data_IF_650219204487
#
_entry.id   IF_650219204487
#
_cell.length_a   1.000
_cell.length_b   1.000
_cell.length_c   1.000
_cell.angle_alpha   90.00
_cell.angle_beta   90.00
_cell.angle_gamma   90.00
#
_symmetry.space_group_name_H-M   'P 1'
#
loop_
_entity.id
_entity.type
_entity.pdbx_description
1 polymer ?
#
# COMPACT_ATOMS: atom_id res chain seq x y z
N UNK A 1 -1.89 0.76 20.18
CA UNK A 1 -2.25 1.51 18.98
C UNK A 1 -1.53 1.23 18.11
N UNK A 2 -2.16 1.00 16.84
CA UNK A 2 -1.58 0.70 15.76
C UNK A 2 -1.89 2.02 14.69
N UNK A 3 -0.51 1.83 13.74
CA UNK A 3 -0.79 2.43 12.90
C UNK A 3 -0.50 1.93 11.69
N UNK A 4 -0.70 2.27 10.44
CA UNK A 4 -0.75 2.19 9.43
C UNK A 4 -0.27 3.54 8.39
N UNK A 5 0.95 3.09 7.43
CA UNK A 5 1.79 4.34 7.09
C UNK A 5 1.76 3.69 5.30
N UNK A 6 1.36 4.73 4.72
CA UNK A 6 1.90 4.94 3.18
C UNK A 6 2.13 5.93 2.53
N UNK A 7 3.16 5.32 1.44
CA UNK A 7 3.37 6.59 0.82
C UNK A 7 3.13 6.68 -0.68
N UNK A 8 3.07 7.40 -1.55
CA UNK A 8 2.96 7.36 -2.96
C UNK A 8 3.49 8.22 -3.57
N UNK A 9 4.92 8.19 -4.50
CA UNK A 9 5.25 9.25 -5.25
C UNK A 9 4.35 9.15 -6.71
N UNK A 10 3.87 10.31 -7.40
CA UNK A 10 3.91 11.04 -8.57
C UNK A 10 4.84 11.12 -9.47
N UNK A 11 5.41 10.20 -10.41
CA UNK A 11 6.09 9.87 -11.07
C UNK A 11 6.03 11.09 -12.62
N UNK A 12 4.84 11.49 -12.75
CA UNK A 12 4.05 12.60 -13.81
C UNK A 12 4.49 13.08 -14.06
N UNK A 13 4.93 14.53 -13.08
CA UNK A 13 4.75 16.22 -13.46
C UNK A 13 5.89 16.68 -13.02
N UNK A 14 6.44 17.46 -14.21
CA UNK A 14 7.80 18.30 -13.30
C UNK A 14 7.84 18.52 -11.77
N UNK A 15 6.95 18.60 -11.17
CA UNK A 15 7.37 18.66 -9.80
C UNK A 15 7.10 17.13 -8.84
N UNK A 16 7.61 16.47 -8.44
CA UNK A 16 7.31 14.96 -7.79
C UNK A 16 6.61 15.04 -6.65
N UNK A 17 5.24 15.56 -6.63
CA UNK A 17 4.68 15.41 -5.06
C UNK A 17 4.68 14.00 -4.86
N UNK A 18 4.64 13.44 -3.39
CA UNK A 18 4.22 12.54 -2.71
C UNK A 18 3.54 12.68 -1.76
N UNK A 19 1.80 11.54 -1.91
CA UNK A 19 1.52 11.90 -0.86
C UNK A 19 1.75 10.61 0.02
N UNK A 20 1.53 11.41 1.18
CA UNK A 20 1.66 10.47 1.95
C UNK A 20 0.08 10.20 3.01
N UNK A 21 -0.25 8.94 3.68
CA UNK A 21 -1.17 9.26 4.47
C UNK A 21 -0.81 8.37 5.88
N UNK A 22 -1.21 8.22 7.11
CA UNK A 22 -1.06 7.80 8.36
C UNK A 22 -2.57 7.17 8.98
N UNK A 23 -2.81 6.43 9.15
CA UNK A 23 -3.94 6.03 9.79
C UNK A 23 -3.58 5.07 11.19
N UNK A 24 -4.39 5.38 12.47
CA UNK A 24 -4.04 4.71 13.51
C UNK A 24 -5.47 4.36 13.90
N UNK A 25 -5.42 3.02 14.32
CA UNK A 25 -6.04 2.05 15.09
C UNK A 25 -5.92 2.15 16.51
N UNK A 26 -6.60 2.83 17.27
CA UNK A 26 -7.07 2.96 18.68
C UNK A 26 -7.86 1.83 19.33
N UNK A 27 -6.82 0.72 20.48
CA UNK A 27 -7.66 -0.30 21.05
C UNK A 27 -7.66 0.84 22.37
N UNK A 28 -8.71 0.22 23.06
CA UNK A 28 -9.58 1.00 23.88
C UNK A 28 -8.71 0.46 25.36
N UNK A 29 -7.66 -0.26 25.17
CA UNK A 29 -6.82 -1.05 26.42
C UNK A 29 -5.30 -0.95 25.79
N UNK A 30 -4.87 -0.51 25.49
CA UNK A 30 -3.20 -0.34 24.72
C UNK A 30 -2.39 0.65 24.71
N UNK A 31 -1.21 1.10 26.02
CA UNK A 31 0.02 1.62 25.71
C UNK A 31 0.65 1.82 24.89
N UNK A 32 0.76 0.49 23.95
CA UNK A 32 1.83 0.24 23.22
C UNK A 32 1.77 0.66 22.01
N UNK A 33 2.77 1.20 21.22
CA UNK A 33 2.50 1.58 19.85
C UNK A 33 3.04 0.85 18.77
N UNK A 34 2.13 0.25 17.88
CA UNK A 34 3.01 -0.28 16.73
C UNK A 34 2.79 0.46 15.42
N UNK A 35 3.49 0.74 14.42
CA UNK A 35 3.49 1.56 13.39
C UNK A 35 4.16 0.66 12.08
N UNK A 36 3.24 0.47 11.24
CA UNK A 36 3.56 -0.78 10.36
C UNK A 36 3.28 0.10 8.59
N UNK A 37 4.72 0.20 8.00
CA UNK A 37 5.00 1.17 7.00
C UNK A 37 4.84 0.19 5.50
N UNK A 38 4.40 0.87 4.75
CA UNK A 38 4.87 0.40 3.40
C UNK A 38 6.09 0.87 2.74
N UNK A 39 7.10 -0.31 2.56
CA UNK A 39 8.07 0.16 1.57
C UNK A 39 8.19 0.48 0.36
N UNK A 40 8.26 1.62 -0.29
CA UNK A 40 8.68 2.27 -1.60
C UNK A 40 9.91 2.71 -2.05
N UNK A 41 10.77 2.49 -1.13
CA UNK A 41 12.61 2.82 -1.57
C UNK A 41 13.62 1.73 -0.52
N UNK A 42 14.71 2.68 -0.64
CA UNK A 42 15.79 1.98 0.38
C UNK A 42 15.42 2.46 1.48
N UNK A 43 15.33 1.39 2.80
CA UNK A 43 15.49 1.11 4.02
C UNK A 43 16.24 1.85 4.80
N UNK A 44 17.77 2.39 4.28
CA UNK A 44 18.09 3.58 5.56
C UNK A 44 17.13 4.98 5.44
N UNK A 45 16.49 5.58 4.34
CA UNK A 45 15.75 6.43 4.29
C UNK A 45 14.64 6.50 5.51
N UNK A 46 14.03 5.42 4.86
CA UNK A 46 12.75 4.84 6.01
C UNK A 46 13.11 4.54 7.05
N UNK A 47 14.05 4.41 7.65
CA UNK A 47 14.77 4.05 9.30
C UNK A 47 14.97 5.70 9.42
N UNK A 48 15.74 6.56 8.92
CA UNK A 48 16.20 7.56 9.16
C UNK A 48 15.41 8.85 9.34
N UNK A 49 14.46 8.58 8.51
CA UNK A 49 13.84 9.64 8.33
C UNK A 49 12.12 9.53 9.26
N UNK A 50 11.70 8.26 9.01
CA UNK A 50 10.45 8.07 9.26
C UNK A 50 10.29 7.92 10.18
N UNK A 51 11.28 6.77 10.91
CA UNK A 51 11.28 6.65 12.40
C UNK A 51 11.48 7.46 13.67
N UNK A 52 12.84 8.04 12.70
CA UNK A 52 13.11 9.59 13.84
C UNK A 52 12.12 10.50 14.26
N UNK A 53 10.87 10.88 13.12
CA UNK A 53 10.13 11.57 12.73
C UNK A 53 8.94 11.16 13.92
N UNK A 54 8.37 9.81 14.18
CA UNK A 54 7.68 9.64 15.13
C UNK A 54 8.08 9.16 16.17
N UNK A 55 9.67 9.26 16.80
CA UNK A 55 10.39 9.88 17.78
C UNK A 55 10.39 11.19 18.41
N UNK A 56 10.55 11.66 17.68
CA UNK A 56 10.06 13.20 17.42
C UNK A 56 8.93 13.82 18.07
N UNK A 57 8.07 13.00 17.28
CA UNK A 57 6.89 13.09 17.61
C UNK A 57 5.89 12.97 18.95
N UNK A 58 6.54 11.73 19.43
CA UNK A 58 6.16 10.90 20.73
C UNK A 58 6.88 12.15 21.50
N UNK A 59 8.30 12.21 21.52
CA UNK A 59 8.70 13.58 22.43
C UNK A 59 8.02 14.73 22.46
N UNK A 60 7.61 15.56 21.49
CA UNK A 60 6.81 16.06 21.50
C UNK A 60 5.59 16.30 22.17
N UNK A 61 4.98 15.13 22.04
CA UNK A 61 3.36 14.52 22.74
C UNK A 61 3.65 14.42 23.97
N UNK A 62 4.60 13.94 24.72
CA UNK A 62 4.95 12.92 25.82
C UNK A 62 5.74 13.85 26.71
N UNK A 63 6.44 14.82 25.68
CA UNK A 63 7.36 15.45 27.12
C UNK A 63 8.69 14.45 27.36
N UNK A 64 9.22 14.84 28.55
CA UNK A 64 9.82 14.34 29.50
C UNK A 64 8.83 13.02 30.77
N UNK A 65 7.92 12.71 30.10
CA UNK A 65 7.19 11.48 30.69
C UNK A 65 7.82 10.47 30.34
N UNK A 66 7.20 8.99 30.61
CA UNK A 66 7.36 7.72 29.76
C UNK A 66 7.04 7.49 28.43
N UNK A 67 8.17 7.62 27.35
CA UNK A 67 7.88 7.69 25.87
C UNK A 67 6.88 5.98 26.00
N UNK A 68 6.09 6.47 24.89
CA UNK A 68 5.28 4.79 24.38
C UNK A 68 6.69 4.38 24.46
N UNK A 69 6.68 2.87 24.35
CA UNK A 69 7.71 1.50 23.52
C UNK A 69 6.84 1.42 21.79
N UNK A 70 8.11 1.94 21.10
CA UNK A 70 7.89 1.58 19.71
C UNK A 70 8.10 0.12 18.79
N UNK A 71 7.44 -0.34 18.24
CA UNK A 71 7.61 -0.98 17.25
C UNK A 71 7.30 -0.46 15.83
N UNK A 72 8.60 -1.46 14.96
CA UNK A 72 8.52 -0.35 13.73
C UNK A 72 8.69 -1.92 12.72
N UNK A 73 7.49 -1.89 11.80
CA UNK A 73 7.77 -2.99 10.80
C UNK A 73 6.92 -2.79 9.35
N UNK A 74 8.57 -2.85 8.64
CA UNK A 74 8.09 -2.60 7.22
C UNK A 74 7.06 -3.85 6.27
N UNK A 75 6.74 -3.61 5.53
CA UNK A 75 6.19 -4.23 4.86
C UNK A 75 6.28 -3.91 2.85
N UNK A 76 6.76 -5.31 2.51
CA UNK A 76 6.91 -5.05 0.98
C UNK A 76 6.19 -5.97 0.37
N UNK A 77 5.32 -5.06 -0.28
CA UNK A 77 4.13 -5.63 -1.09
C UNK A 77 4.61 -5.83 -2.63
N UNK A 78 5.74 -5.20 -3.24
CA UNK A 78 6.90 -5.56 -4.37
C UNK A 78 7.71 -6.47 -4.77
N UNK A 79 7.67 -7.86 -4.44
CA UNK A 79 8.71 -8.60 -4.40
C UNK A 79 8.64 -9.98 -5.84
N UNK A 80 9.61 -10.52 -5.57
CA UNK A 80 9.72 -11.39 -6.97
C UNK A 80 9.39 -12.77 -6.21
N UNK A 81 9.61 -12.92 -4.98
CA UNK A 81 9.08 -14.66 -4.42
C UNK A 81 7.87 -14.62 -4.95
N UNK A 82 7.78 -16.38 -4.88
CA UNK A 82 6.81 -16.68 -4.39
C UNK A 82 6.40 -18.12 -4.22
N UNK A 83 5.50 -18.73 -3.44
CA UNK A 83 5.65 -20.02 -2.72
C UNK A 83 4.44 -21.03 -3.24
N UNK A 84 4.87 -21.76 -3.14
CA UNK A 84 3.26 -23.35 -3.85
C UNK A 84 3.83 -24.16 -2.94
N UNK A 85 3.17 -25.09 -2.98
CA UNK A 85 2.69 -25.97 -2.33
C UNK A 85 3.02 -27.54 -3.09
N UNK A 86 4.05 -28.27 -2.83
CA UNK A 86 4.12 -29.49 -3.06
C UNK A 86 2.67 -30.35 -3.39
N UNK A 87 1.72 -30.83 -2.93
CA UNK A 87 0.53 -31.25 -2.81
C UNK A 87 -0.42 -30.41 -4.00
N UNK A 88 -0.72 -31.45 -5.13
CA UNK A 88 -1.57 -30.65 -6.14
C UNK A 88 -2.84 -31.01 -5.90
N UNK A 89 -3.36 -31.03 -4.22
CA UNK A 89 -4.61 -31.20 -4.08
C UNK A 89 -5.33 -30.15 -3.58
N UNK A 90 -4.29 -28.86 -3.22
CA UNK A 90 -4.80 -27.26 -3.04
C UNK A 90 -4.91 -26.76 -4.00
N UNK A 91 -6.45 -26.70 -4.64
CA UNK A 91 -7.09 -25.55 -5.75
C UNK A 91 -6.04 -25.49 -6.91
N UNK A 92 -6.79 -25.15 -8.16
CA UNK A 92 -6.08 -25.58 -9.48
C UNK A 92 -4.70 -24.88 -9.54
N UNK A 93 -4.38 -23.99 -8.55
CA UNK A 93 -2.98 -22.99 -8.78
C UNK A 93 -2.01 -23.08 -7.88
N UNK A 94 -2.18 -24.38 -7.14
CA UNK A 94 -1.56 -24.87 -5.77
C UNK A 94 -0.60 -23.71 -5.03
N UNK A 95 -1.71 -22.70 -4.56
CA UNK A 95 -1.15 -21.47 -3.62
C UNK A 95 -0.89 -22.30 -2.24
N UNK A 96 0.35 -21.81 -1.10
CA UNK A 96 -0.18 -21.64 0.30
C UNK A 96 -1.32 -21.53 1.01
N UNK A 97 -1.43 -22.02 1.93
CA UNK A 97 -2.74 -21.95 2.25
C UNK A 97 -2.48 -20.44 3.34
N UNK A 98 -3.63 -19.36 3.48
CA UNK A 98 -3.50 -18.49 4.28
C UNK A 98 -3.66 -18.87 5.85
N UNK A 99 -2.77 -18.04 6.34
CA UNK A 99 -1.96 -17.88 7.97
C UNK A 99 -0.62 -18.78 7.57
N UNK A 100 -0.02 -19.16 6.33
CA UNK A 100 1.44 -19.53 6.44
C UNK A 100 2.48 -18.56 6.56
N UNK A 101 3.27 -19.01 7.27
CA UNK A 101 4.35 -18.28 7.62
C UNK A 101 5.67 -18.57 7.04
N UNK A 102 6.54 -17.89 6.35
CA UNK A 102 8.13 -18.92 6.24
C UNK A 102 9.02 -17.64 6.85
N UNK A 103 10.05 -18.24 7.71
CA UNK A 103 10.95 -17.14 8.53
C UNK A 103 11.81 -17.92 8.27
N UNK A 104 12.34 -19.15 7.79
CA UNK A 104 13.36 -20.07 8.11
C UNK A 104 14.19 -19.87 6.07
N UNK A 105 15.25 -19.73 6.49
CA UNK A 105 15.91 -20.19 4.79
C UNK A 105 15.98 -19.35 3.76
N UNK A 106 14.93 -18.49 3.27
CA UNK A 106 14.76 -17.46 2.63
C UNK A 106 14.57 -15.75 3.14
N UNK A 107 15.15 -15.61 3.98
CA UNK A 107 14.87 -14.35 4.92
C UNK A 107 16.21 -14.18 5.12
N UNK A 108 16.52 -12.97 5.51
CA UNK A 108 17.39 -11.95 5.48
C UNK A 108 18.09 -12.49 6.66
N UNK A 109 19.91 -13.00 6.86
CA UNK A 109 20.41 -13.51 7.74
C UNK A 109 20.85 -12.72 9.14
N UNK A 110 20.77 -11.77 8.72
CA UNK A 110 21.37 -10.21 9.90
C UNK A 110 19.96 -9.84 10.55
N UNK A 111 18.45 -10.12 9.90
CA UNK A 111 17.41 -9.30 10.44
C UNK A 111 16.31 -9.94 10.35
N UNK A 112 15.48 -9.26 11.50
CA UNK A 112 14.23 -10.29 11.41
C UNK A 112 13.22 -9.57 10.03
N UNK A 113 13.01 -10.91 9.37
CA UNK A 113 12.07 -10.63 8.54
C UNK A 113 11.20 -12.12 8.04
N UNK A 114 9.88 -11.76 7.86
CA UNK A 114 9.25 -13.11 7.08
C UNK A 114 8.33 -13.08 6.29
N UNK A 115 7.60 -14.17 5.58
CA UNK A 115 6.94 -14.24 4.73
C UNK A 115 5.39 -14.24 5.08
N UNK A 116 4.28 -13.22 5.30
CA UNK A 116 3.10 -14.35 5.44
C UNK A 116 1.93 -14.21 4.12
N UNK A 117 1.43 -15.30 4.29
CA UNK A 117 0.22 -15.44 3.51
C UNK A 117 -1.05 -15.42 4.12
N UNK A 118 -1.77 -13.94 4.02
CA UNK A 118 -2.87 -13.67 5.01
C UNK A 118 -4.16 -14.09 4.36
N UNK A 119 -4.38 -14.14 2.95
CA UNK A 119 -5.36 -14.37 2.47
C UNK A 119 -5.45 -15.26 1.73
N UNK A 120 -6.47 -15.68 1.46
CA UNK A 120 -7.16 -16.89 0.05
C UNK A 120 -7.26 -16.38 -1.28
N UNK A 121 -5.89 -16.37 -2.20
CA UNK A 121 -5.72 -15.92 -3.51
C UNK A 121 -6.79 -16.93 -4.56
N UNK A 122 -7.99 -16.10 -4.88
CA UNK A 122 -9.22 -16.38 -5.84
C UNK A 122 -8.51 -16.87 -6.96
N UNK A 123 -7.62 -16.18 -7.62
CA UNK A 123 -7.40 -16.10 -9.21
C UNK A 123 -5.57 -15.77 -9.24
N UNK A 124 -5.20 -16.78 -9.97
CA UNK A 124 -3.50 -16.89 -10.31
C UNK A 124 -2.48 -17.19 -8.57
N UNK A 125 -1.53 -17.34 -8.70
CA UNK A 125 -0.48 -17.65 -7.53
C UNK A 125 -0.59 -16.31 -6.54
N UNK A 126 -0.39 -17.06 -5.16
CA UNK A 126 -0.33 -16.02 -3.94
C UNK A 126 0.50 -15.37 -4.03
N UNK A 127 0.75 -13.98 -3.41
CA UNK A 127 1.86 -13.41 -3.23
C UNK A 127 1.79 -12.64 -1.90
N UNK A 128 2.33 -13.96 -0.93
CA UNK A 128 2.90 -13.87 0.47
C UNK A 128 3.69 -12.80 0.62
N UNK A 129 3.33 -11.32 1.56
CA UNK A 129 3.64 -10.31 1.77
C UNK A 129 5.27 -10.57 2.74
N UNK A 130 6.29 -9.85 2.23
CA UNK A 130 7.73 -9.69 2.98
C UNK A 130 7.35 -8.63 4.53
N UNK A 131 7.08 -8.86 5.36
CA UNK A 131 7.34 -8.32 6.62
C UNK A 131 9.02 -8.10 7.39
N UNK A 132 9.30 -7.27 7.04
CA UNK A 132 10.44 -6.75 8.21
C UNK A 132 10.75 -5.45 9.37
N UNK A 133 10.92 -6.50 10.66
CA UNK A 133 10.89 -5.51 11.89
C UNK A 133 11.99 -4.87 11.47
N UNK A 134 12.11 -3.62 11.86
CA UNK A 134 13.18 -2.49 11.44
C UNK A 134 13.63 -1.86 13.01
N UNK A 135 12.74 -1.97 14.02
CA UNK A 135 12.67 -1.25 15.20
C UNK A 135 12.05 -2.37 15.90
N UNK A 136 12.51 -2.50 17.44
CA UNK A 136 11.58 -3.40 18.61
C UNK A 136 11.72 -2.85 19.63
N UNK A 137 11.13 -1.75 20.52
CA UNK A 137 11.10 -1.08 22.23
C UNK A 137 10.38 -2.50 22.38
N UNK A 138 9.20 -3.30 22.03
CA UNK A 138 8.78 -3.91 23.35
C UNK A 138 8.99 -5.23 23.63
N UNK A 139 9.98 -5.56 22.98
CA UNK A 139 10.58 -6.47 22.94
C UNK A 139 9.61 -7.83 22.59
N UNK A 140 9.27 -7.75 20.93
CA UNK A 140 8.21 -9.20 20.79
C UNK A 140 8.90 -10.36 20.29
N UNK A 141 8.37 -11.42 20.68
CA UNK A 141 9.02 -12.87 20.38
C UNK A 141 8.41 -12.32 18.44
N UNK A 142 9.22 -14.10 17.47
CA UNK A 142 8.71 -14.18 16.77
C UNK A 142 7.63 -14.41 16.50
N UNK A 143 6.91 -15.33 17.11
CA UNK A 143 5.72 -16.12 16.87
C UNK A 143 4.74 -14.70 17.43
N UNK A 144 5.07 -13.74 17.99
CA UNK A 144 3.55 -12.68 18.58
C UNK A 144 3.66 -11.74 17.23
N UNK A 145 4.82 -11.11 16.63
CA UNK A 145 4.87 -10.16 15.52
C UNK A 145 4.14 -11.35 14.39
N UNK A 146 3.97 -11.88 13.91
CA UNK A 146 3.94 -13.35 12.96
C UNK A 146 1.99 -13.25 13.60
N UNK A 147 1.69 -13.56 13.96
CA UNK A 147 0.36 -13.62 15.06
C UNK A 147 -0.32 -12.19 15.08
N UNK A 148 0.05 -11.16 15.38
CA UNK A 148 -0.48 -10.04 15.45
C UNK A 148 -0.63 -9.64 14.24
N UNK A 149 0.45 -9.62 13.13
CA UNK A 149 0.27 -9.20 11.89
C UNK A 149 -1.03 -10.10 11.17
N UNK A 150 -1.15 -11.85 11.13
CA UNK A 150 -1.75 -12.27 10.95
C UNK A 150 -3.41 -11.70 11.18
N UNK A 151 -3.44 -11.26 12.40
CA UNK A 151 -4.41 -10.70 12.99
C UNK A 151 -5.31 -9.39 12.56
N UNK A 152 -4.43 -8.51 12.45
CA UNK A 152 -4.21 -7.38 12.06
C UNK A 152 -5.31 -7.55 10.22
N UNK A 153 -4.60 -8.45 9.70
CA UNK A 153 -5.69 -8.58 8.16
C UNK A 153 -6.77 -8.93 8.53
N UNK A 154 -7.31 -9.48 9.40
CA UNK A 154 -8.78 -10.18 9.52
C UNK A 154 -9.47 -8.89 10.29
N UNK A 155 -9.38 -7.73 10.56
CA UNK A 155 -9.98 -6.79 11.15
C UNK A 155 -10.53 -5.68 10.26
N UNK A 156 -10.38 -6.00 9.10
CA UNK A 156 -10.60 -5.14 7.86
C UNK A 156 -12.50 -4.59 7.90
N UNK A 157 -13.46 -4.10 8.37
CA UNK A 157 -14.29 -3.68 8.06
C UNK A 157 -15.13 -3.73 6.73
N UNK A 158 -14.28 -3.62 5.86
CA UNK A 158 -14.74 -3.56 4.48
C UNK A 158 -15.05 -5.12 3.73
N UNK A 159 -14.83 -6.01 4.81
CA UNK A 159 -14.96 -7.61 4.05
C UNK A 159 -14.77 -8.27 5.30
N UNK A 160 -15.62 -9.63 5.05
CA UNK A 160 -15.76 -10.84 6.24
C UNK A 160 -14.29 -11.94 6.17
N UNK A 161 -13.60 -11.59 5.34
CA UNK A 161 -12.30 -12.50 4.92
C UNK A 161 -11.05 -11.60 5.37
N UNK A 162 -9.90 -12.68 5.68
CA UNK A 162 -8.85 -12.10 5.63
C UNK A 162 -8.05 -11.29 4.33
N UNK A 163 -8.01 -9.98 4.30
CA UNK A 163 -7.27 -9.31 3.17
C UNK A 163 -5.59 -9.50 3.46
N UNK A 164 -5.04 -9.57 1.91
CA UNK A 164 -3.70 -9.51 1.84
C UNK A 164 -2.56 -8.94 3.13
N UNK A 165 -2.86 -7.81 3.25
CA UNK A 165 -2.26 -6.38 4.33
C UNK A 165 -2.71 -6.39 5.59
N UNK A 166 -2.23 -5.89 6.44
CA UNK A 166 -2.60 -5.20 7.61
C UNK A 166 -3.67 -4.18 7.30
N UNK A 167 -5.30 -4.21 8.34
CA UNK A 167 -5.96 -3.01 8.14
C UNK A 167 -5.79 -1.81 8.22
N UNK A 168 -4.99 -1.66 8.82
CA UNK A 168 -4.25 -0.02 8.82
C UNK A 168 -3.21 0.47 8.24
N UNK A 169 -2.64 -0.63 7.38
CA UNK A 169 -1.78 -0.39 6.10
C UNK A 169 -2.72 -0.21 5.22
N UNK A 170 -3.57 -1.37 5.04
CA UNK A 170 -4.76 -0.76 3.66
C UNK A 170 -5.47 0.21 3.74
N UNK A 171 -5.92 0.68 5.27
CA UNK A 171 -6.45 1.72 5.45
C UNK A 171 -5.56 3.11 4.28
N UNK A 172 -4.38 3.48 5.01
CA UNK A 172 -3.36 3.79 4.71
C UNK A 172 -3.63 4.07 3.22
N UNK A 173 -3.57 3.17 2.50
CA UNK A 173 -3.48 2.88 1.04
C UNK A 173 -4.57 3.04 0.11
N UNK A 174 -5.54 2.64 1.00
CA UNK A 174 -7.17 3.23 0.20
C UNK A 174 -7.10 5.32 0.05
N UNK A 175 -6.75 5.83 1.29
CA UNK A 175 -6.22 7.13 1.60
C UNK A 175 -5.49 7.88 0.53
N UNK A 176 -4.33 6.97 0.03
CA UNK A 176 -3.28 7.92 -0.38
C UNK A 176 -3.92 7.61 -2.05
N UNK A 177 -4.57 5.89 -2.26
CA UNK A 177 -5.04 6.09 -3.77
C UNK A 177 -6.49 6.81 -3.79
N UNK A 178 -6.88 7.30 -2.85
CA UNK A 178 -8.34 8.27 -3.40
C UNK A 178 -7.63 9.77 -3.86
N UNK A 179 -6.93 10.00 -3.21
CA UNK A 179 -5.84 11.12 -2.80
C UNK A 179 -5.20 11.33 -4.20
N UNK A 180 -4.77 10.32 -4.82
CA UNK A 180 -3.82 10.80 -6.02
C UNK A 180 -5.12 10.59 -7.53
N UNK A 181 -6.21 9.68 -7.33
CA UNK A 181 -7.45 10.14 -8.02
C UNK A 181 -7.77 11.26 -7.95
N UNK A 182 -8.27 11.97 -7.09
CA UNK A 182 -8.41 13.60 -7.14
C UNK A 182 -7.64 14.04 -7.96
N UNK A 183 -6.07 13.94 -7.17
CA UNK A 183 -4.99 14.86 -8.34
C UNK A 183 -5.34 14.91 -9.57
N UNK A 184 -4.84 13.39 -10.31
CA UNK A 184 -5.06 12.88 -11.52
C UNK A 184 -6.23 13.62 -12.02
N UNK A 185 -7.75 13.58 -11.83
CA UNK A 185 -8.69 14.46 -11.85
C UNK A 185 -8.53 15.93 -12.01
N UNK A 186 -8.10 16.34 -11.01
CA UNK A 186 -7.86 17.72 -11.23
C UNK A 186 -6.75 18.60 -12.02
N UNK A 187 -5.91 17.46 -12.10
CA UNK A 187 -4.94 17.90 -13.66
C UNK A 187 -5.47 17.94 -15.11
N UNK A 188 -5.99 16.86 -15.12
CA UNK A 188 -6.85 16.80 -16.29
C UNK A 188 -7.92 17.96 -16.76
N UNK A 189 -8.60 18.17 -16.07
CA UNK A 189 -9.62 19.52 -15.71
C UNK A 189 -8.56 21.18 -16.01
N UNK A 190 -7.53 20.63 -15.59
CA UNK A 190 -6.54 22.37 -15.78
C UNK A 190 -6.22 22.15 -17.27
N UNK A 191 -5.34 20.60 -17.26
CA UNK A 191 -4.71 21.09 -19.21
C UNK A 191 -6.14 21.29 -20.06
N UNK A 192 -6.88 20.55 -19.98
CA UNK A 192 -8.31 20.60 -20.80
C UNK A 192 -8.43 22.65 -20.60
N UNK A 193 -8.84 22.62 -19.66
CA UNK A 193 -8.87 24.28 -19.38
C UNK A 193 -7.73 24.97 -20.59
N UNK A 194 -6.79 24.75 -20.16
CA UNK A 194 -5.46 25.34 -20.65
C UNK A 194 -5.75 25.28 -22.26
N UNK A 195 -6.01 23.81 -22.48
CA UNK A 195 -6.50 23.84 -24.31
C UNK A 195 -7.30 24.46 -24.63
N UNK A 196 -8.86 24.77 -24.05
CA UNK A 196 -9.65 25.18 -24.26
C UNK A 196 -9.01 26.99 -24.55
N UNK A 197 -8.09 27.22 -23.67
CA UNK A 197 -7.70 28.63 -23.16
C UNK A 197 -7.26 29.03 -25.04
N UNK A 198 -6.24 28.22 -25.35
CA UNK A 198 -5.12 28.03 -26.44
C UNK A 198 -5.95 27.88 -27.66
N UNK A 199 -7.07 27.52 -27.57
CA UNK A 199 -8.11 27.43 -28.92
C UNK A 199 -9.00 28.68 -29.18
N UNK A 200 -9.04 29.26 -27.76
CA UNK A 200 -10.00 30.43 -27.71
C UNK A 200 -9.12 31.60 -28.54
N UNK A 201 -7.82 31.48 -28.42
CA UNK A 201 -6.46 32.31 -28.37
C UNK A 201 -5.92 32.08 -29.78
N UNK A 202 -6.19 31.33 -30.46
CA UNK A 202 -5.80 30.65 -31.73
C UNK A 202 -6.48 30.94 -32.51
N UNK A 203 -7.09 31.59 -33.76
CA UNK A 203 -7.97 31.81 -34.75
C UNK A 203 -7.98 30.32 -35.53
N UNK A 204 -8.42 29.04 -35.04
CA UNK A 204 -8.35 27.82 -35.11
C UNK A 204 -9.37 27.79 -36.03
N UNK A 205 -9.71 26.96 -37.45
CA UNK A 205 -10.92 26.96 -38.08
C UNK A 205 -11.73 25.67 -37.27
N UNK A 206 -12.87 26.00 -36.81
CA UNK A 206 -13.65 25.20 -36.21
C UNK A 206 -13.59 23.15 -36.58
N UNK A 207 -13.11 23.29 -37.70
CA UNK A 207 -12.95 21.69 -38.41
C UNK A 207 -11.45 21.22 -37.74
N UNK A 208 -10.55 21.92 -37.81
CA UNK A 208 -9.56 21.68 -36.82
C UNK A 208 -9.08 21.63 -35.38
N UNK A 209 -10.48 22.58 -35.02
CA UNK A 209 -10.85 22.20 -33.42
C UNK A 209 -11.55 20.90 -33.05
N UNK A 210 -12.20 20.20 -33.93
CA UNK A 210 -13.19 19.20 -33.72
C UNK A 210 -12.16 17.81 -34.05
N UNK A 211 -11.25 18.14 -34.94
CA UNK A 211 -10.15 17.20 -34.87
C UNK A 211 -9.08 17.02 -33.95
N UNK A 212 -8.73 17.87 -32.98
CA UNK A 212 -8.11 18.14 -31.95
C UNK A 212 -8.76 17.69 -30.51
N UNK A 213 -9.83 17.79 -30.54
CA UNK A 213 -11.23 17.41 -29.86
C UNK A 213 -11.30 15.44 -29.65
N UNK A 214 -11.74 15.23 -30.60
CA UNK A 214 -11.96 13.83 -31.15
C UNK A 214 -10.87 12.99 -30.86
N UNK A 215 -9.49 13.44 -31.47
CA UNK A 215 -7.89 12.88 -31.08
C UNK A 215 -7.76 12.63 -29.85
N UNK A 216 -8.31 13.60 -28.51
CA UNK A 216 -7.91 13.91 -27.60
C UNK A 216 -9.08 13.15 -26.72
N UNK A 217 -10.34 12.72 -27.20
CA UNK A 217 -11.44 11.54 -26.54
C UNK A 217 -10.83 10.14 -27.07
N UNK A 218 -9.96 10.03 -28.06
CA UNK A 218 -9.75 8.45 -28.25
C UNK A 218 -8.69 7.91 -27.81
N UNK A 219 -7.31 9.41 -27.72
CA UNK A 219 -6.41 8.97 -26.60
C UNK A 219 -6.42 9.02 -25.20
N UNK A 220 -7.76 9.40 -24.35
CA UNK A 220 -8.62 8.99 -23.37
C UNK A 220 -8.64 7.87 -22.95
N UNK A 221 -9.22 7.20 -23.94
CA UNK A 221 -9.76 5.83 -24.25
C UNK A 221 -8.89 5.02 -23.91
N UNK A 222 -7.92 5.06 -24.70
CA UNK A 222 -6.85 3.89 -24.48
C UNK A 222 -5.78 4.39 -22.97
N UNK A 223 -5.52 4.98 -22.79
CA UNK A 223 -4.81 5.62 -21.80
C UNK A 223 -5.78 5.80 -20.10
N UNK A 224 -7.17 6.00 -20.09
CA UNK A 224 -7.91 5.60 -19.22
C UNK A 224 -8.01 4.25 -18.97
N UNK A 225 -7.70 3.22 -19.53
CA UNK A 225 -7.35 1.75 -19.58
C UNK A 225 -6.69 1.54 -17.79
N UNK A 226 -7.01 2.33 -16.81
CA UNK A 226 -6.68 1.51 -15.44
C UNK A 226 -7.84 0.35 -15.34
N UNK A 227 -7.45 -0.80 -16.17
CA UNK A 227 -7.86 -2.13 -16.10
C UNK A 227 -8.61 -2.52 -14.73
N UNK A 228 -10.07 -1.74 -14.56
CA UNK A 228 -11.18 -2.63 -13.67
C UNK A 228 -11.56 -3.95 -14.27
N UNK A 229 -10.14 -4.91 -14.64
CA UNK A 229 -10.88 -5.92 -14.60
C UNK A 229 -11.68 -6.66 -13.56
N UNK A 230 -13.25 -6.01 -13.11
CA UNK A 230 -14.09 -6.99 -12.50
C UNK A 230 -13.79 -8.43 -13.35
N UNK A 231 -13.61 -9.47 -13.29
CA UNK A 231 -14.35 -10.59 -14.32
C UNK A 231 -15.31 -10.71 -13.26
N UNK A 232 -16.60 -10.11 -14.07
CA UNK A 232 -18.02 -11.47 -13.76
C UNK A 232 -18.46 -12.06 -15.26
N UNK A 233 -17.95 -12.31 -15.75
CA UNK A 233 -18.71 -13.73 -16.36
C UNK A 233 -18.61 -15.35 -15.77
N UNK A 234 -19.96 -16.16 -16.06
CA UNK A 234 -20.17 -17.16 -15.19
C UNK A 234 -19.55 -18.03 -17.15
N UNK A 235 -18.53 -19.43 -16.51
CA UNK A 235 -18.31 -19.83 -17.46
C UNK A 235 -19.61 -21.33 -17.48
N UNK A 236 -19.73 -20.96 -18.84
CA UNK A 236 -20.42 -22.02 -19.75
C UNK A 236 -19.16 -22.90 -20.26
#
# INVERSE_FOLDING_TARGET
MFFGIDCTHITCSHVQPSIVAVVGLKDSTNTQYAALGLDDGSFEKVLNNELRAIQRACQQLYGHNQLPQLCFVVVKKRHHTRFFTWNKQSNQANNIQPGTVIDTDMVSLNGFEFYLNSDATIQGTSRPMLYQVLYDEIGFTSDDIQQLTYYLCHIDVRCTKAIYVPAPVHYATLHVSHHLKLHYKSQMVKDMNEINHVLEHTCLSTEKQSQLYSKFKTTNNSDMAVRNRYFNEPCH
#
